data_IF_000242645381
#
_entry.id   IF_000242645381
#
_cell.length_a   1.000
_cell.length_b   1.000
_cell.length_c   1.000
_cell.angle_alpha   90.00
_cell.angle_beta   90.00
_cell.angle_gamma   90.00
#
_symmetry.space_group_name_H-M   'P 1'
#
loop_
_entity.id
_entity.type
_entity.pdbx_description
1 polymer ?
#
# COMPACT_ATOMS: atom_id res chain seq x y z
N UNK A 1 8.01 -68.62 -29.14
CA UNK A 1 7.85 -68.36 -27.40
C UNK A 1 8.49 -66.23 -28.25
N UNK A 2 8.33 -65.91 -28.23
CA UNK A 2 8.63 -64.66 -28.73
C UNK A 2 7.26 -62.87 -28.88
N UNK A 3 6.59 -63.47 -28.23
CA UNK A 3 5.21 -61.86 -28.43
C UNK A 3 5.06 -61.54 -27.07
N UNK A 4 5.29 -62.22 -25.88
CA UNK A 4 5.05 -61.73 -25.00
C UNK A 4 5.38 -60.87 -23.87
N UNK A 5 6.92 -60.53 -24.42
CA UNK A 5 7.76 -59.45 -23.55
C UNK A 5 8.01 -58.14 -24.02
N UNK A 6 7.12 -57.41 -25.30
CA UNK A 6 7.02 -56.31 -25.74
C UNK A 6 6.29 -55.44 -25.14
N UNK A 7 5.02 -56.28 -24.97
CA UNK A 7 4.12 -55.33 -24.10
C UNK A 7 3.95 -55.07 -22.87
N UNK A 8 4.68 -55.16 -21.84
CA UNK A 8 5.15 -54.97 -20.89
C UNK A 8 6.20 -53.56 -20.30
N UNK A 9 6.99 -52.68 -21.84
CA UNK A 9 7.42 -52.19 -21.61
C UNK A 9 7.04 -50.89 -21.99
N UNK A 10 6.10 -51.26 -22.84
CA UNK A 10 5.55 -49.84 -23.36
C UNK A 10 4.28 -49.81 -22.34
N UNK A 11 3.93 -50.41 -21.21
CA UNK A 11 3.34 -49.86 -20.17
C UNK A 11 3.86 -49.10 -19.77
N UNK A 12 4.87 -49.67 -18.85
CA UNK A 12 5.98 -48.86 -18.01
C UNK A 12 6.28 -47.49 -17.91
N UNK A 13 6.57 -47.45 -19.37
CA UNK A 13 7.00 -45.89 -19.36
C UNK A 13 5.98 -44.58 -19.68
N UNK A 14 4.50 -45.23 -20.11
CA UNK A 14 3.51 -44.35 -20.40
C UNK A 14 2.89 -44.27 -18.88
N UNK A 15 3.42 -44.91 -17.36
CA UNK A 15 2.74 -44.39 -16.01
C UNK A 15 3.95 -44.21 -15.27
N UNK A 16 5.17 -43.48 -15.94
CA UNK A 16 6.29 -42.77 -15.64
C UNK A 16 6.13 -41.44 -16.55
N UNK A 17 5.18 -41.27 -17.75
CA UNK A 17 4.89 -40.28 -17.84
C UNK A 17 3.95 -39.48 -17.24
N UNK A 18 2.93 -39.80 -16.48
CA UNK A 18 1.72 -39.00 -16.01
C UNK A 18 2.23 -38.52 -14.60
N UNK A 19 3.21 -39.04 -14.13
CA UNK A 19 3.71 -38.32 -12.90
C UNK A 19 4.31 -37.33 -13.08
N UNK A 20 4.96 -36.87 -14.43
CA UNK A 20 5.33 -35.63 -14.79
C UNK A 20 4.26 -34.27 -15.14
N UNK A 21 3.29 -33.93 -14.23
CA UNK A 21 2.14 -33.33 -14.29
C UNK A 21 1.64 -33.00 -12.74
N UNK A 22 2.53 -32.74 -12.07
CA UNK A 22 1.89 -32.15 -10.91
C UNK A 22 1.72 -30.73 -11.78
N UNK A 23 0.76 -30.57 -11.99
CA UNK A 23 -0.16 -29.43 -12.34
C UNK A 23 0.00 -28.70 -11.12
N UNK A 24 0.81 -27.14 -10.75
CA UNK A 24 0.93 -26.68 -9.92
C UNK A 24 -0.18 -25.96 -9.19
N UNK A 25 -0.74 -26.19 -8.10
CA UNK A 25 -1.99 -26.01 -7.47
C UNK A 25 -2.18 -24.38 -7.87
N UNK A 26 -3.59 -24.22 -7.70
CA UNK A 26 -3.89 -22.37 -7.87
C UNK A 26 -3.51 -22.25 -6.94
N UNK A 27 -3.65 -21.04 -7.15
CA UNK A 27 -3.20 -20.50 -5.36
C UNK A 27 -4.85 -19.72 -5.22
N UNK A 28 -4.54 -20.72 -3.76
CA UNK A 28 -5.63 -20.23 -2.65
C UNK A 28 -6.27 -18.48 -2.02
N UNK A 29 -6.38 -18.26 -2.37
CA UNK A 29 -6.91 -16.52 -1.48
C UNK A 29 -7.19 -17.25 -0.01
N UNK A 30 -6.93 -16.19 0.92
CA UNK A 30 -7.12 -16.73 2.28
C UNK A 30 -8.65 -16.77 2.43
N UNK A 31 -8.50 -17.76 3.07
CA UNK A 31 -10.84 -18.24 3.48
C UNK A 31 -11.27 -17.53 4.24
N UNK A 32 -10.22 -16.59 5.15
CA UNK A 32 -10.57 -16.16 6.39
C UNK A 32 -11.10 -14.55 5.82
N UNK A 33 -10.72 -14.38 4.64
CA UNK A 33 -11.57 -12.62 4.46
C UNK A 33 -12.52 -13.22 3.70
N UNK A 34 -13.68 -12.55 4.22
CA UNK A 34 -14.91 -12.80 3.75
C UNK A 34 -14.76 -11.28 2.63
N UNK A 35 -15.74 -11.68 1.88
CA UNK A 35 -15.37 -10.75 0.84
C UNK A 35 -16.99 -10.84 -0.25
N UNK A 36 -17.17 -9.46 -0.76
CA UNK A 36 -18.13 -9.22 -1.97
C UNK A 36 -18.49 -7.98 -2.41
N UNK A 37 -19.41 -7.95 -3.35
CA UNK A 37 -19.58 -6.71 -4.21
C UNK A 37 -20.87 -6.00 -4.49
N UNK A 38 -21.28 -5.09 -3.35
CA UNK A 38 -22.72 -4.55 -3.67
C UNK A 38 -23.31 -4.24 -5.41
N UNK A 39 -24.82 -4.34 -5.48
CA UNK A 39 -25.59 -3.76 -6.42
C UNK A 39 -24.37 -2.47 -7.41
N UNK A 40 -24.32 -1.92 -6.48
CA UNK A 40 -23.78 -0.60 -6.54
C UNK A 40 -22.33 -0.64 -7.29
N UNK A 41 -21.79 -1.66 -7.17
CA UNK A 41 -20.26 -1.87 -7.43
C UNK A 41 -18.84 -1.47 -6.46
N UNK A 42 -19.27 -1.06 -5.21
CA UNK A 42 -19.09 -0.97 -4.06
C UNK A 42 -17.99 -2.17 -3.60
N UNK A 43 -17.02 -2.63 -3.29
CA UNK A 43 -16.36 -4.22 -2.82
C UNK A 43 -16.02 -3.40 -1.43
N UNK A 44 -16.22 -5.03 -0.55
CA UNK A 44 -15.88 -4.82 0.91
C UNK A 44 -14.90 -6.36 0.77
N UNK A 45 -14.41 -6.15 1.94
CA UNK A 45 -13.85 -7.01 2.90
C UNK A 45 -13.49 -6.80 4.34
N UNK A 46 -13.95 -8.55 4.74
CA UNK A 46 -13.91 -8.13 6.34
C UNK A 46 -13.22 -9.55 6.60
N UNK A 47 -12.06 -9.25 7.87
CA UNK A 47 -11.24 -10.03 8.38
C UNK A 47 -12.12 -10.53 9.81
N UNK A 48 -12.35 -11.69 10.00
CA UNK A 48 -12.89 -11.66 11.33
C UNK A 48 -11.65 -12.19 12.39
N UNK A 49 -11.23 -11.50 13.56
CA UNK A 49 -10.21 -12.01 14.19
C UNK A 49 -10.33 -12.40 16.09
N UNK A 50 -11.17 -13.24 15.66
CA UNK A 50 -11.60 -13.96 16.76
C UNK A 50 -10.09 -14.15 18.28
N UNK A 51 -9.09 -14.70 17.56
CA UNK A 51 -8.00 -14.67 18.18
C UNK A 51 -7.45 -13.77 19.02
N UNK A 52 -8.12 -12.54 18.35
CA UNK A 52 -7.36 -10.86 19.45
C UNK A 52 -8.64 -10.27 19.62
N UNK A 53 -9.32 -10.80 20.63
CA UNK A 53 -10.38 -10.69 20.96
C UNK A 53 -10.63 -9.27 21.96
N UNK A 54 -9.42 -8.74 22.09
CA UNK A 54 -9.18 -7.35 22.67
C UNK A 54 -9.06 -6.38 21.98
N UNK A 55 -8.02 -6.44 20.47
CA UNK A 55 -7.65 -5.62 19.44
C UNK A 55 -8.98 -4.79 19.06
N UNK A 56 -8.22 -3.63 18.82
CA UNK A 56 -9.23 -2.21 18.17
C UNK A 56 -9.65 -3.05 16.85
N UNK A 57 -10.78 -2.32 16.58
CA UNK A 57 -11.38 -3.03 14.78
C UNK A 57 -11.25 -1.69 13.74
N UNK A 58 -10.49 -2.25 13.23
CA UNK A 58 -9.94 -1.41 11.84
C UNK A 58 -10.82 -1.38 10.98
N UNK A 59 -11.11 0.09 10.39
CA UNK A 59 -12.16 0.55 9.27
C UNK A 59 -11.25 1.14 8.60
N UNK A 60 -11.41 0.85 7.28
CA UNK A 60 -10.48 1.72 6.25
C UNK A 60 -11.42 1.18 4.60
N UNK A 61 -11.72 2.80 4.04
CA UNK A 61 -12.38 3.30 3.23
C UNK A 61 -11.30 3.70 1.91
N UNK A 62 -11.34 2.97 1.15
CA UNK A 62 -9.97 2.85 -0.05
C UNK A 62 -11.14 3.77 -1.30
N UNK A 63 -10.77 4.72 -1.77
CA UNK A 63 -11.38 4.94 -2.74
C UNK A 63 -10.42 5.18 -3.92
N UNK A 64 -10.24 4.71 -4.94
CA UNK A 64 -9.77 4.99 -6.29
C UNK A 64 -9.10 5.98 -6.77
N UNK A 65 -9.04 7.26 -6.18
CA UNK A 65 -9.05 8.58 -6.46
C UNK A 65 -8.22 9.33 -5.87
N UNK A 66 -7.19 9.62 -6.42
CA UNK A 66 -5.62 10.73 -6.01
C UNK A 66 -5.34 11.78 -6.94
N UNK A 67 -4.08 12.40 -6.66
CA UNK A 67 -3.85 13.92 -7.73
C UNK A 67 -3.52 13.19 -9.21
N UNK A 68 -3.38 12.29 -9.74
CA UNK A 68 -3.09 11.69 -10.79
C UNK A 68 -4.89 11.79 -11.52
N UNK A 69 -5.78 11.96 -11.05
CA UNK A 69 -6.90 12.32 -11.67
C UNK A 69 -7.37 13.83 -11.69
N UNK A 70 -6.95 14.51 -11.58
CA UNK A 70 -6.90 16.28 -11.50
C UNK A 70 -6.20 16.63 -12.34
N UNK A 71 -6.95 17.90 -12.84
CA UNK A 71 -6.23 18.66 -14.05
C UNK A 71 -5.73 19.88 -13.61
N UNK A 72 -4.88 20.44 -14.01
CA UNK A 72 -4.04 22.35 -13.81
C UNK A 72 -5.03 22.69 -12.94
N UNK A 73 -6.65 22.68 -13.45
CA UNK A 73 -7.80 23.93 -12.72
C UNK A 73 -7.69 23.05 -11.46
N UNK A 74 -7.77 21.90 -11.27
CA UNK A 74 -8.28 20.90 -10.34
C UNK A 74 -6.94 20.75 -9.02
N UNK A 75 -6.14 21.05 -9.24
CA UNK A 75 -4.69 20.99 -8.42
C UNK A 75 -4.78 21.50 -7.20
N UNK A 76 -5.09 20.15 -5.88
CA UNK A 76 -4.94 19.70 -4.78
C UNK A 76 -6.50 19.30 -4.19
N UNK A 77 -7.62 19.14 -5.24
CA UNK A 77 -8.94 19.06 -4.77
C UNK A 77 -8.97 17.65 -4.51
N UNK A 78 -8.01 16.93 -4.61
CA UNK A 78 -7.93 15.17 -3.98
C UNK A 78 -7.57 15.48 -2.58
N UNK A 79 -7.07 16.13 -2.52
CA UNK A 79 -6.68 16.32 -0.99
C UNK A 79 -7.23 17.07 -0.22
N UNK A 80 -8.38 18.30 -0.64
CA UNK A 80 -9.18 19.08 -0.02
C UNK A 80 -10.57 18.19 0.14
N UNK A 81 -10.85 17.31 -0.74
CA UNK A 81 -11.97 16.62 -0.70
C UNK A 81 -12.17 15.95 0.87
N UNK A 82 -11.24 15.21 1.47
CA UNK A 82 -11.32 14.56 2.80
C UNK A 82 -11.12 15.39 4.08
N UNK A 83 -10.07 16.69 3.30
CA UNK A 83 -9.96 17.69 4.49
C UNK A 83 -11.50 17.93 4.85
N UNK A 84 -12.32 18.46 3.55
CA UNK A 84 -14.07 18.88 3.91
C UNK A 84 -15.03 17.88 4.38
N UNK A 85 -14.47 16.78 4.24
CA UNK A 85 -15.57 15.34 5.00
C UNK A 85 -15.10 15.11 6.26
N UNK A 86 -13.88 15.78 6.78
CA UNK A 86 -13.22 15.10 8.29
C UNK A 86 -13.90 16.73 9.16
N UNK A 87 -14.45 17.98 8.44
CA UNK A 87 -15.45 18.90 9.08
C UNK A 87 -16.75 18.70 9.24
N UNK A 88 -16.85 17.45 8.67
CA UNK A 88 -18.27 17.16 8.54
C UNK A 88 -19.04 16.11 9.54
N UNK A 89 -19.93 16.09 10.29
CA UNK A 89 -20.89 15.15 10.72
C UNK A 89 -22.17 13.95 9.92
N UNK A 90 -21.52 14.69 9.01
CA UNK A 90 -22.64 13.93 7.39
C UNK A 90 -23.87 13.56 8.23
N UNK A 91 -24.94 12.64 8.06
CA UNK A 91 -26.12 11.81 8.32
C UNK A 91 -26.15 12.20 10.71
N UNK A 92 -24.86 11.75 10.81
CA UNK A 92 -24.74 12.03 12.98
C UNK A 92 -24.95 12.87 13.53
N UNK A 93 -25.78 13.10 14.24
CA UNK A 93 -25.87 14.14 15.63
C UNK A 93 -24.55 14.57 15.66
N UNK A 94 -24.02 15.68 16.07
CA UNK A 94 -22.94 16.98 15.96
C UNK A 94 -22.26 16.24 17.14
N UNK A 95 -22.65 15.37 18.48
CA UNK A 95 -22.61 14.90 19.59
C UNK A 95 -22.39 13.33 19.33
N UNK A 96 -22.66 12.84 18.52
CA UNK A 96 -22.09 11.60 17.90
C UNK A 96 -21.09 11.44 17.29
N UNK A 97 -21.11 11.89 15.70
CA UNK A 97 -19.59 12.63 14.98
C UNK A 97 -18.37 12.85 16.21
N UNK A 98 -18.37 13.94 17.25
CA UNK A 98 -17.87 14.42 18.05
C UNK A 98 -16.52 12.79 18.60
N UNK A 99 -17.76 12.29 19.30
CA UNK A 99 -17.58 10.73 20.17
C UNK A 99 -17.08 9.71 19.25
N UNK A 100 -17.13 9.67 18.10
CA UNK A 100 -16.63 8.76 17.10
C UNK A 100 -14.97 9.36 16.84
N UNK A 101 -15.27 10.63 16.40
CA UNK A 101 -13.54 11.31 16.34
C UNK A 101 -12.83 11.33 17.46
N UNK A 102 -13.37 11.26 18.87
CA UNK A 102 -12.57 10.70 19.98
C UNK A 102 -12.60 9.92 20.16
N UNK A 103 -12.72 8.70 19.47
CA UNK A 103 -12.64 7.29 20.08
C UNK A 103 -11.83 6.28 18.78
N UNK A 104 -11.80 7.16 17.36
CA UNK A 104 -11.32 6.29 16.56
C UNK A 104 -9.92 6.36 15.72
N UNK A 105 -9.12 6.79 16.68
CA UNK A 105 -8.48 6.31 16.34
C UNK A 105 -7.21 5.61 17.36
N UNK A 106 -6.32 4.71 16.86
CA UNK A 106 -5.70 4.01 18.25
C UNK A 106 -4.66 4.87 17.90
N UNK A 107 -4.73 4.80 19.86
CA UNK A 107 -3.51 5.89 20.65
C UNK A 107 -2.46 4.90 20.84
N UNK A 108 -2.00 4.01 20.42
CA UNK A 108 -0.57 3.40 20.07
C UNK A 108 -0.11 3.35 18.87
N UNK A 109 -0.44 3.34 17.71
CA UNK A 109 -0.36 3.25 16.12
C UNK A 109 -1.23 4.59 15.37
N UNK A 110 -1.15 5.64 15.52
CA UNK A 110 -1.69 6.64 14.95
C UNK A 110 -1.67 6.56 13.28
N UNK A 111 -3.04 6.48 12.70
CA UNK A 111 -2.99 7.14 11.59
C UNK A 111 -3.65 8.20 11.31
N UNK A 112 -3.32 9.14 10.63
CA UNK A 112 -4.52 10.29 10.02
C UNK A 112 -5.71 10.06 9.55
N UNK A 113 -6.26 10.63 10.12
CA UNK A 113 -7.85 10.32 9.92
C UNK A 113 -8.07 9.78 8.09
N UNK A 114 -7.42 11.02 6.95
CA UNK A 114 -7.40 10.51 5.98
C UNK A 114 -5.71 10.60 5.21
N UNK A 115 -5.64 9.65 4.07
CA UNK A 115 -4.35 9.78 3.46
C UNK A 115 -4.66 9.61 2.50
N UNK A 116 -4.06 10.38 0.89
CA UNK A 116 -4.09 11.05 -0.10
C UNK A 116 -3.02 10.65 -0.71
N UNK A 117 -3.03 9.90 -1.99
CA UNK A 117 -1.77 9.72 -2.87
C UNK A 117 -2.27 9.94 -4.51
N UNK A 118 -1.09 9.22 -5.46
CA UNK A 118 -1.00 9.57 -6.80
C UNK A 118 -2.74 9.08 -7.47
N UNK A 119 -2.74 7.93 -6.72
CA UNK A 119 -4.34 7.21 -6.97
C UNK A 119 -5.16 6.64 -6.25
N UNK A 120 -4.95 6.77 -5.04
CA UNK A 120 -6.18 6.73 -3.63
C UNK A 120 -6.19 7.52 -3.15
N UNK A 121 -7.33 7.64 -2.23
CA UNK A 121 -7.68 8.13 -0.90
C UNK A 121 -8.06 7.27 -0.23
N UNK A 122 -7.45 7.20 1.18
CA UNK A 122 -8.13 6.28 2.48
C UNK A 122 -8.17 7.16 3.63
N UNK A 123 -9.32 6.70 3.73
CA UNK A 123 -10.11 7.33 5.17
C UNK A 123 -9.86 5.87 6.38
N UNK A 124 -9.35 6.37 7.47
CA UNK A 124 -8.81 5.70 8.92
C UNK A 124 -9.23 5.52 9.59
N UNK A 125 -10.54 4.72 10.37
CA UNK A 125 -10.29 4.69 11.79
C UNK A 125 -10.27 3.12 12.47
N UNK A 126 -10.26 3.83 13.77
CA UNK A 126 -9.24 2.85 14.68
C UNK A 126 -10.49 2.72 16.18
N UNK A 127 -11.27 1.40 15.64
CA UNK A 127 -12.44 1.77 16.91
C UNK A 127 -11.84 1.16 18.01
N UNK A 128 -12.41 0.93 19.43
CA UNK A 128 -12.60 0.11 20.28
C UNK A 128 -13.22 -1.11 20.61
N UNK A 129 -13.03 -2.58 20.93
CA UNK A 129 -13.56 -3.39 21.21
C UNK A 129 -14.78 -3.52 21.52
N UNK A 130 -16.30 -4.04 21.28
CA UNK A 130 -17.22 -4.60 21.63
C UNK A 130 -18.01 -3.01 21.32
N UNK A 131 -17.74 -2.11 20.92
CA UNK A 131 -18.85 -0.74 20.46
C UNK A 131 -19.50 -0.82 19.13
N UNK A 132 -20.40 -1.91 19.01
CA UNK A 132 -20.88 -2.32 17.70
C UNK A 132 -22.03 -0.60 17.24
N UNK A 133 -21.96 0.01 17.87
CA UNK A 133 -22.48 1.63 17.91
C UNK A 133 -21.66 2.12 17.23
N UNK A 134 -20.62 2.25 17.92
CA UNK A 134 -18.98 3.47 16.89
C UNK A 134 -19.10 2.27 15.51
N UNK A 135 -19.07 1.33 15.49
CA UNK A 135 -18.70 0.82 14.08
C UNK A 135 -20.20 1.21 13.14
N UNK A 136 -21.18 1.41 13.86
CA UNK A 136 -22.59 1.77 12.64
C UNK A 136 -22.12 3.11 12.82
N UNK A 137 -21.43 3.80 13.69
CA UNK A 137 -21.20 5.53 13.31
C UNK A 137 -20.40 5.61 12.55
N UNK A 138 -19.47 5.05 12.60
CA UNK A 138 -18.24 4.64 11.47
C UNK A 138 -19.11 4.97 10.11
N UNK A 139 -19.17 3.61 9.73
CA UNK A 139 -20.04 3.21 8.43
C UNK A 139 -20.62 4.74 7.98
N UNK A 140 -21.78 4.83 8.66
CA UNK A 140 -22.47 5.70 8.24
C UNK A 140 -21.85 7.00 7.78
N UNK A 141 -20.61 7.66 8.71
CA UNK A 141 -19.87 8.94 8.11
C UNK A 141 -19.17 8.67 7.28
N UNK A 142 -18.87 7.61 6.89
CA UNK A 142 -17.85 6.96 5.49
C UNK A 142 -18.86 7.04 4.08
N UNK A 143 -20.19 6.40 4.38
CA UNK A 143 -20.90 6.92 3.62
C UNK A 143 -21.28 7.90 3.13
N UNK A 144 -21.33 9.30 4.40
CA UNK A 144 -21.90 10.31 4.01
C UNK A 144 -20.53 10.75 3.51
N UNK A 145 -19.41 10.97 3.89
CA UNK A 145 -17.99 11.39 3.38
C UNK A 145 -18.21 11.05 1.90
N UNK A 146 -18.64 9.68 1.63
CA UNK A 146 -18.44 9.34 0.38
C UNK A 146 -18.96 9.22 -1.11
N UNK A 147 -20.41 9.64 -0.27
CA UNK A 147 -21.40 9.73 -1.48
C UNK A 147 -22.51 11.56 -0.85
N UNK A 148 -22.46 11.81 0.14
CA UNK A 148 -23.36 12.91 0.13
C UNK A 148 -22.24 13.81 1.26
N UNK A 149 -21.69 14.58 0.55
CA UNK A 149 -19.97 15.57 0.82
C UNK A 149 -20.71 17.12 0.56
N UNK A 150 -21.21 17.83 1.81
CA UNK A 150 -21.60 18.98 2.01
C UNK A 150 -20.63 20.69 1.23
N UNK A 151 -20.95 20.17 -0.17
CA UNK A 151 -19.47 20.84 -1.24
C UNK A 151 -20.52 23.15 -1.09
N UNK A 152 -20.12 23.86 -0.37
CA UNK A 152 -21.20 25.27 -0.08
C UNK A 152 -19.94 25.61 0.30
N UNK A 153 -19.70 27.26 -0.13
CA UNK A 153 -19.40 28.16 0.37
C UNK A 153 -18.88 28.46 1.84
N UNK A 154 -19.81 27.90 2.68
CA UNK A 154 -19.92 27.87 4.44
C UNK A 154 -18.68 27.08 4.76
N UNK A 155 -19.10 25.45 3.72
CA UNK A 155 -18.30 24.41 4.04
C UNK A 155 -16.78 24.21 4.02
N UNK A 156 -16.63 24.95 2.53
CA UNK A 156 -15.37 25.26 2.27
C UNK A 156 -14.53 26.43 3.20
N UNK A 157 -15.30 26.98 3.54
CA UNK A 157 -14.32 28.24 4.13
C UNK A 157 -14.06 27.65 5.45
N UNK A 158 -15.00 27.07 6.09
CA UNK A 158 -14.80 26.46 7.31
C UNK A 158 -13.68 25.25 7.49
N UNK A 159 -13.61 24.60 6.00
CA UNK A 159 -12.71 23.62 6.39
C UNK A 159 -11.04 24.53 6.08
N UNK A 160 -11.17 25.45 5.41
CA UNK A 160 -9.85 26.76 5.38
C UNK A 160 -9.27 26.68 6.59
N UNK A 161 -10.14 27.26 7.41
CA UNK A 161 -10.32 27.49 8.70
C UNK A 161 -9.81 26.67 9.87
N UNK A 162 -9.76 25.31 9.67
CA UNK A 162 -9.78 24.94 10.49
C UNK A 162 -8.02 23.91 9.79
N UNK A 163 -7.56 22.98 11.25
CA UNK A 163 -6.31 21.99 10.99
C UNK A 163 -6.32 20.88 9.44
N UNK A 164 -5.54 20.69 8.99
CA UNK A 164 -5.72 20.11 8.20
C UNK A 164 -5.33 18.87 8.71
N UNK A 165 -5.83 17.95 8.57
CA UNK A 165 -5.91 16.42 9.04
C UNK A 165 -5.24 15.22 7.87
N UNK A 166 -5.38 15.89 6.80
CA UNK A 166 -5.01 14.97 5.82
C UNK A 166 -3.51 14.89 5.28
N UNK A 167 -3.08 13.49 5.80
CA UNK A 167 -1.60 13.13 5.40
C UNK A 167 -1.66 12.70 3.59
N UNK A 168 -0.10 12.63 3.39
CA UNK A 168 0.21 12.17 1.95
C UNK A 168 0.62 11.01 2.05
N UNK A 169 0.79 9.99 0.99
CA UNK A 169 2.04 9.08 0.67
C UNK A 169 2.29 9.15 -0.29
N UNK A 170 3.89 9.41 -0.55
CA UNK A 170 4.73 9.43 0.63
C UNK A 170 4.55 10.55 1.19
N UNK A 171 4.68 10.65 2.65
CA UNK A 171 4.87 11.56 3.59
C UNK A 171 5.19 12.54 3.07
N UNK A 172 6.99 12.73 2.62
CA UNK A 172 6.81 13.88 2.40
C UNK A 172 7.35 13.77 1.04
N UNK A 173 6.65 14.50 0.25
CA UNK A 173 6.67 14.44 -1.28
C UNK A 173 7.83 15.34 -2.31
N UNK A 174 8.09 16.31 -0.84
CA UNK A 174 9.21 17.24 -1.52
C UNK A 174 10.77 16.38 -0.81
N UNK A 175 10.78 15.30 -0.69
CA UNK A 175 12.03 14.36 0.12
C UNK A 175 12.77 14.24 -1.29
N UNK A 176 14.12 14.52 -1.23
CA UNK A 176 15.44 14.44 -2.65
C UNK A 176 15.40 13.42 -3.41
N UNK A 177 15.23 12.21 -2.39
CA UNK A 177 15.18 10.63 -3.28
C UNK A 177 13.83 10.73 -3.47
N UNK A 178 12.46 10.46 -2.91
CA UNK A 178 11.57 10.99 -4.14
C UNK A 178 11.22 11.87 -5.17
N UNK A 179 11.87 13.02 -5.01
CA UNK A 179 12.02 13.99 -6.51
C UNK A 179 12.56 13.18 -7.34
N UNK A 180 13.68 12.48 -6.92
CA UNK A 180 14.77 12.23 -8.26
C UNK A 180 14.10 11.04 -8.94
N UNK A 181 13.30 10.00 -7.83
CA UNK A 181 12.50 8.98 -8.56
C UNK A 181 11.40 9.02 -9.21
N UNK A 182 10.41 10.15 -9.12
CA UNK A 182 9.29 10.68 -9.78
C UNK A 182 9.61 11.00 -11.41
N UNK A 183 11.35 11.24 -11.75
CA UNK A 183 11.63 11.77 -13.00
C UNK A 183 11.44 11.27 -14.19
N UNK A 184 11.00 11.38 -14.83
CA UNK A 184 10.21 10.61 -15.97
C UNK A 184 8.64 10.16 -15.85
N UNK A 185 8.27 9.79 -14.65
CA UNK A 185 7.51 8.97 -14.58
C UNK A 185 5.73 9.62 -14.75
N UNK A 186 4.71 8.96 -14.79
CA UNK A 186 3.68 9.58 -14.96
C UNK A 186 2.47 10.31 -13.55
N UNK A 187 3.65 10.31 -12.55
CA UNK A 187 3.43 10.89 -11.23
C UNK A 187 3.89 12.08 -11.49
N UNK A 188 4.68 12.70 -12.24
CA UNK A 188 5.49 13.98 -12.90
C UNK A 188 4.49 15.48 -12.68
N UNK A 189 4.65 16.27 -12.01
CA UNK A 189 3.26 16.88 -12.02
C UNK A 189 2.07 17.19 -11.25
N UNK A 190 1.91 15.46 -10.73
CA UNK A 190 0.91 15.43 -10.01
C UNK A 190 0.78 14.96 -8.59
N UNK A 191 1.62 15.90 -8.10
CA UNK A 191 2.06 16.45 -5.87
C UNK A 191 0.65 15.62 -5.23
N UNK A 192 0.36 14.82 -4.54
CA UNK A 192 -0.54 14.75 -4.05
C UNK A 192 -0.35 15.69 -2.59
N UNK A 193 0.72 16.52 -2.37
CA UNK A 193 0.85 17.70 -1.68
C UNK A 193 0.46 18.79 -2.16
N UNK A 194 0.27 19.17 -3.17
CA UNK A 194 0.31 20.26 -4.27
C UNK A 194 -1.11 21.27 -3.38
N UNK A 195 -0.47 22.12 -3.48
CA UNK A 195 -1.14 23.36 -2.67
C UNK A 195 -2.98 23.40 -3.57
N UNK A 196 -3.90 23.79 -2.78
CA UNK A 196 -5.63 23.82 -3.53
C UNK A 196 -5.02 25.24 -4.08
N UNK A 197 -5.70 25.41 -5.24
CA UNK A 197 -5.60 26.51 -6.34
C UNK A 197 -6.62 27.55 -5.45
N UNK A 198 -6.38 28.58 -5.35
CA UNK A 198 -7.20 29.57 -5.37
C UNK A 198 -7.04 30.51 -6.62
N UNK A 199 -8.33 30.77 -6.68
CA UNK A 199 -10.14 30.81 -5.79
C UNK A 199 -10.33 29.47 -5.86
N UNK A 200 -11.30 29.12 -4.94
CA UNK A 200 -11.79 27.88 -5.17
C UNK A 200 -13.41 27.54 -6.18
N UNK A 201 -13.55 27.70 -7.25
CA UNK A 201 -14.57 26.94 -7.83
C UNK A 201 -15.65 25.88 -7.35
N UNK A 202 -16.38 26.54 -6.53
CA UNK A 202 -17.51 25.22 -5.90
C UNK A 202 -18.12 24.66 -7.16
N UNK A 203 -18.06 25.38 -8.10
CA UNK A 203 -19.12 23.77 -9.19
C UNK A 203 -17.93 23.05 -9.45
N UNK A 204 -16.50 23.67 -9.79
CA UNK A 204 -15.80 22.60 -10.20
C UNK A 204 -15.39 21.17 -9.51
N UNK A 205 -15.56 21.86 -7.94
CA UNK A 205 -14.54 21.06 -6.67
C UNK A 205 -16.13 19.70 -6.66
N UNK A 206 -17.41 19.81 -6.65
CA UNK A 206 -18.61 19.39 -6.61
C UNK A 206 -18.50 18.52 -7.86
N UNK A 207 -17.99 18.99 -9.08
CA UNK A 207 -17.93 17.94 -10.59
C UNK A 207 -16.94 16.95 -10.28
N UNK A 208 -15.99 17.71 -9.77
CA UNK A 208 -14.51 16.46 -9.23
C UNK A 208 -15.16 15.12 -8.34
N UNK A 209 -15.71 15.74 -7.18
CA UNK A 209 -16.51 14.69 -6.33
C UNK A 209 -16.89 14.09 -6.99
N UNK A 210 -18.62 14.75 -8.01
CA UNK A 210 -19.41 13.34 -8.42
C UNK A 210 -18.58 12.78 -9.09
N UNK A 211 -17.92 13.14 -10.10
CA UNK A 211 -17.42 12.06 -11.00
C UNK A 211 -16.26 10.63 -10.41
N UNK A 212 -15.77 10.78 -9.52
CA UNK A 212 -14.66 10.64 -8.98
C UNK A 212 -15.14 9.34 -7.88
N UNK A 213 -15.93 9.95 -6.54
CA UNK A 213 -16.22 9.30 -5.72
C UNK A 213 -17.79 8.64 -5.83
N UNK A 214 -17.38 7.56 -6.73
CA UNK A 214 -18.10 6.33 -7.19
C UNK A 214 -17.75 5.40 -6.39
N UNK A 215 -19.37 4.51 -6.50
CA UNK A 215 -18.85 2.95 -5.11
C UNK A 215 -18.10 2.03 -5.92
N UNK A 216 -18.38 1.63 -7.41
CA UNK A 216 -17.47 1.12 -7.98
C UNK A 216 -15.76 1.16 -7.89
N UNK A 217 -15.41 1.95 -7.88
CA UNK A 217 -14.04 2.67 -6.76
C UNK A 217 -13.94 2.93 -5.44
N UNK A 218 -14.56 2.40 -4.85
CA UNK A 218 -14.22 2.15 -3.55
C UNK A 218 -14.59 0.55 -3.04
N UNK A 219 -13.74 0.59 -1.44
CA UNK A 219 -13.04 -1.13 -1.05
C UNK A 219 -13.26 -0.54 0.69
N UNK A 220 -14.52 -1.16 0.89
CA UNK A 220 -14.45 -1.19 2.59
C UNK A 220 -13.84 -2.05 2.88
N UNK A 221 -13.04 -1.92 3.69
CA UNK A 221 -11.64 -3.28 4.76
C UNK A 221 -12.21 -3.44 6.07
N UNK A 222 -12.42 -4.21 6.72
CA UNK A 222 -13.11 -4.10 8.53
C UNK A 222 -11.85 -5.32 8.57
N UNK A 223 -11.80 -5.24 9.47
CA UNK A 223 -10.43 -6.18 10.68
C UNK A 223 -11.02 -6.08 11.98
N UNK A 224 -11.00 -7.15 12.90
CA UNK A 224 -11.64 -6.95 13.95
C UNK A 224 -12.23 -8.08 14.72
N UNK A 225 -12.53 -8.27 15.62
CA UNK A 225 -12.96 -9.46 16.10
C UNK A 225 -14.46 -9.07 16.26
N UNK A 226 -14.90 -9.68 15.18
CA UNK A 226 -16.73 -8.68 14.68
C UNK A 226 -17.50 -9.88 13.66
N UNK A 227 -19.03 -9.85 14.50
CA UNK A 227 -19.54 -11.11 13.24
C UNK A 227 -19.63 -10.01 11.66
N UNK A 228 -18.98 -11.19 10.81
CA UNK A 228 -18.87 -10.86 9.52
C UNK A 228 -19.98 -11.07 9.11
N UNK A 229 -21.11 -11.85 9.30
CA UNK A 229 -22.18 -11.63 8.41
C UNK A 229 -23.41 -10.43 8.78
N UNK A 230 -23.26 -9.88 10.35
CA UNK A 230 -23.96 -8.67 10.72
C UNK A 230 -23.39 -7.48 10.04
N UNK A 231 -21.79 -7.51 10.17
CA UNK A 231 -21.44 -6.22 9.54
C UNK A 231 -21.24 -6.62 8.01
N UNK A 232 -21.47 -7.39 7.31
CA UNK A 232 -21.90 -7.49 5.72
C UNK A 232 -23.27 -7.01 5.24
N UNK A 233 -24.12 -7.34 6.18
CA UNK A 233 -25.33 -6.87 6.20
C UNK A 233 -25.66 -4.96 6.39
N UNK A 234 -24.99 -5.23 7.60
CA UNK A 234 -24.46 -3.26 7.63
C UNK A 234 -24.36 -2.20 6.69
N UNK A 235 -23.07 -3.11 6.21
CA UNK A 235 -22.20 -2.65 4.51
C UNK A 235 -23.37 -2.32 3.95
N UNK A 236 -23.97 -3.86 3.33
CA UNK A 236 -25.42 -3.28 2.20
C UNK A 236 -26.19 -2.29 2.12
N UNK A 237 -26.84 -2.04 3.68
CA UNK A 237 -27.73 -1.27 4.44
C UNK A 237 -26.84 0.11 4.26
N UNK A 238 -25.91 0.65 4.69
CA UNK A 238 -25.44 1.74 4.52
C UNK A 238 -24.78 2.40 3.80
N UNK A 239 -24.49 1.31 2.59
CA UNK A 239 -23.58 1.27 1.72
C UNK A 239 -24.42 1.77 0.39
N UNK A 240 -25.35 0.25 0.28
CA UNK A 240 -26.19 0.27 -1.08
C UNK A 240 -27.30 1.28 -1.79
N UNK A 241 -27.30 2.23 -0.94
CA UNK A 241 -27.92 3.72 -2.10
C UNK A 241 -26.97 4.49 -2.64
N UNK A 242 -25.38 4.46 -2.47
CA UNK A 242 -24.62 5.21 -3.41
C UNK A 242 -24.71 5.02 -4.78
N UNK A 243 -24.78 5.89 -5.58
CA UNK A 243 -24.74 6.08 -6.86
C UNK A 243 -23.50 6.92 -7.43
N UNK A 244 -23.53 6.32 -8.77
CA UNK A 244 -22.20 6.92 -9.82
C UNK A 244 -21.82 5.59 -10.15
N UNK A 245 -20.71 5.53 -11.54
CA UNK A 245 -19.86 4.33 -11.99
C UNK A 245 -19.10 4.97 -12.58
N UNK A 246 -18.35 4.66 -12.59
CA UNK A 246 -16.66 5.48 -13.49
C UNK A 246 -16.67 5.12 -14.90
N UNK A 247 -16.74 5.69 -15.99
CA UNK A 247 -16.52 5.40 -17.36
C UNK A 247 -15.23 5.66 -17.22
N UNK A 248 -14.33 5.99 -16.66
CA UNK A 248 -13.39 6.03 -17.29
C UNK A 248 -12.43 5.00 -16.10
N UNK A 249 -11.69 3.86 -16.59
CA UNK A 249 -10.29 3.50 -15.53
C UNK A 249 -9.56 3.98 -14.60
N UNK A 250 -9.24 3.81 -13.74
CA UNK A 250 -8.43 4.62 -12.67
C UNK A 250 -7.47 5.17 -13.04
N UNK A 251 -6.55 5.96 -12.79
CA UNK A 251 -4.83 5.99 -13.43
C UNK A 251 -4.31 4.75 -12.41
N UNK A 252 -3.24 4.29 -13.58
CA UNK A 252 -2.65 3.14 -12.26
C UNK A 252 -1.14 4.22 -12.34
N UNK A 253 -0.28 4.80 -11.29
CA UNK A 253 0.89 5.28 -11.07
C UNK A 253 1.87 4.33 -11.18
N UNK A 254 2.82 4.69 -11.96
CA UNK A 254 4.11 4.28 -12.83
C UNK A 254 5.45 4.81 -12.93
N UNK A 255 6.25 4.19 -11.86
CA UNK A 255 7.82 4.60 -11.99
C UNK A 255 8.51 4.07 -13.16
N UNK A 256 9.22 5.49 -13.75
CA UNK A 256 9.69 4.87 -14.71
C UNK A 256 11.32 4.13 -14.05
N UNK A 257 11.79 3.20 -14.91
CA UNK A 257 13.14 2.32 -14.95
C UNK A 257 14.25 3.39 -13.95
N UNK A 258 14.86 2.75 -13.06
CA UNK A 258 15.77 3.63 -11.98
C UNK A 258 16.93 3.41 -13.26
N UNK A 259 17.65 4.78 -13.09
CA UNK A 259 18.61 4.96 -14.21
C UNK A 259 20.21 4.47 -13.20
N UNK A 260 20.76 3.64 -14.11
CA UNK A 260 21.89 2.91 -13.44
C UNK A 260 23.12 4.03 -13.16
N UNK A 261 23.02 5.25 -13.32
CA UNK A 261 23.88 6.11 -13.17
C UNK A 261 24.19 6.51 -11.13
N UNK A 262 25.32 6.51 -10.92
CA UNK A 262 25.24 6.62 -9.65
C UNK A 262 24.93 8.72 -9.28
N UNK A 263 24.26 8.65 -8.23
CA UNK A 263 23.63 9.53 -7.89
C UNK A 263 24.06 10.47 -6.57
N UNK A 264 24.38 11.86 -6.06
CA UNK A 264 24.53 12.27 -5.11
C UNK A 264 23.18 13.04 -4.65
N UNK A 265 22.58 12.98 -3.45
CA UNK A 265 20.97 13.61 -3.07
C UNK A 265 21.27 14.58 -1.23
N UNK A 266 21.46 15.68 -1.78
CA UNK A 266 21.55 16.59 -0.19
C UNK A 266 20.09 16.24 0.29
N UNK A 267 20.00 15.98 1.41
CA UNK A 267 18.84 16.03 2.07
C UNK A 267 19.08 15.94 3.52
N UNK A 268 18.03 17.19 4.57
CA UNK A 268 17.95 16.94 5.62
C UNK A 268 17.38 15.56 6.54
N UNK A 269 16.95 14.64 5.80
CA UNK A 269 16.11 13.28 6.28
C UNK A 269 17.30 12.41 7.01
N UNK A 270 18.27 12.28 6.56
CA UNK A 270 19.56 12.01 7.21
C UNK A 270 20.74 12.58 8.42
N UNK A 271 20.68 11.99 9.49
CA UNK A 271 21.81 13.02 10.37
C UNK A 271 23.14 12.21 9.50
N UNK A 272 23.56 11.73 8.83
CA UNK A 272 25.01 11.03 8.37
C UNK A 272 25.11 10.75 7.25
N UNK A 273 26.09 10.20 6.17
CA UNK A 273 25.82 9.91 4.96
C UNK A 273 25.21 8.28 5.31
N UNK A 274 24.53 8.55 3.62
CA UNK A 274 24.04 6.82 3.43
C UNK A 274 23.89 6.61 2.33
N UNK A 275 25.06 5.81 2.45
CA UNK A 275 24.76 5.11 0.78
C UNK A 275 23.61 4.08 0.58
N UNK A 276 23.60 3.82 -0.86
CA UNK A 276 22.55 2.77 -0.94
C UNK A 276 22.64 2.07 -1.97
N UNK A 277 23.07 0.67 -2.16
CA UNK A 277 23.02 -0.46 -3.51
C UNK A 277 22.02 -0.46 -3.69
N UNK A 278 21.90 -0.34 -4.92
CA UNK A 278 20.13 -0.12 -5.05
C UNK A 278 19.77 -1.28 -6.30
N UNK A 279 18.96 -2.04 -6.57
CA UNK A 279 18.19 -2.80 -7.32
C UNK A 279 17.14 -2.52 -7.48
N UNK A 280 16.11 -2.31 -9.13
CA UNK A 280 15.27 -1.73 -9.16
C UNK A 280 14.60 -2.58 -10.71
N UNK A 281 13.67 -3.53 -10.28
CA UNK A 281 13.18 -4.51 -11.41
C UNK A 281 11.57 -3.63 -11.86
N UNK A 282 10.63 -4.25 -13.07
CA UNK A 282 9.60 -4.44 -13.02
C UNK A 282 8.84 -5.27 -11.93
N UNK A 283 7.81 -4.85 -11.29
CA UNK A 283 7.11 -6.09 -10.64
C UNK A 283 5.73 -6.54 -11.36
N UNK A 284 5.67 -8.23 -11.16
CA UNK A 284 5.02 -8.86 -11.69
C UNK A 284 3.96 -9.23 -10.67
N UNK A 285 2.89 -9.35 -10.92
CA UNK A 285 1.71 -10.30 -9.62
C UNK A 285 2.09 -11.75 -9.60
N UNK A 286 1.98 -11.78 -8.76
CA UNK A 286 2.45 -13.37 -8.42
C UNK A 286 0.92 -13.97 -8.77
N UNK A 287 0.48 -14.87 -9.78
CA UNK A 287 -0.94 -15.39 -10.10
C UNK A 287 -0.76 -17.04 -9.98
N UNK A 288 -0.06 -17.70 -10.10
CA UNK A 288 0.59 -18.86 -10.15
C UNK A 288 1.45 -19.01 -9.06
N UNK A 289 1.46 -20.62 -8.77
CA UNK A 289 2.66 -21.15 -7.57
C UNK A 289 3.95 -21.11 -8.04
N UNK A 290 4.28 -21.16 -9.60
CA UNK A 290 5.47 -20.95 -10.26
C UNK A 290 6.35 -19.97 -10.25
N UNK A 291 4.98 -18.73 -10.26
CA UNK A 291 5.75 -17.57 -9.97
C UNK A 291 5.83 -17.28 -8.10
N UNK A 292 5.03 -17.83 -7.90
CA UNK A 292 5.74 -17.24 -6.30
C UNK A 292 6.79 -18.49 -5.66
N UNK A 293 7.00 -19.66 -6.57
CA UNK A 293 8.28 -20.05 -5.62
C UNK A 293 9.30 -19.41 -6.35
N UNK A 294 9.25 -18.92 -7.69
CA UNK A 294 10.19 -17.87 -8.08
C UNK A 294 10.64 -16.55 -6.94
N UNK A 295 9.55 -15.68 -6.82
CA UNK A 295 9.55 -15.16 -6.20
C UNK A 295 10.23 -15.40 -4.41
N UNK A 296 9.85 -16.37 -4.03
CA UNK A 296 10.20 -17.11 -2.85
C UNK A 296 12.19 -17.46 -2.81
N UNK A 297 12.24 -17.74 -3.94
CA UNK A 297 13.80 -17.97 -4.21
C UNK A 297 14.78 -16.98 -4.40
N UNK A 298 13.97 -15.84 -4.64
CA UNK A 298 14.95 -14.17 -5.35
C UNK A 298 14.99 -13.78 -3.70
N UNK A 299 13.59 -14.26 -2.89
CA UNK A 299 13.93 -13.46 -1.84
C UNK A 299 14.39 -13.73 -0.65
N UNK A 300 14.61 -15.55 -0.47
CA UNK A 300 15.43 -15.71 0.49
C UNK A 300 16.94 -15.49 -0.15
N UNK A 301 17.15 -15.53 -1.61
CA UNK A 301 18.38 -15.45 -1.82
C UNK A 301 19.14 -13.69 -1.16
N UNK A 302 17.84 -12.70 -1.28
CA UNK A 302 18.29 -11.72 -0.87
C UNK A 302 18.53 -11.66 0.68
N UNK A 303 17.49 -12.12 1.48
CA UNK A 303 17.52 -12.83 2.80
C UNK A 303 18.89 -12.98 3.56
N UNK A 304 19.39 -13.80 2.99
CA UNK A 304 20.59 -14.43 3.11
C UNK A 304 21.54 -13.67 2.51
N UNK A 305 21.36 -13.62 1.50
CA UNK A 305 22.99 -12.20 1.09
C UNK A 305 23.23 -11.35 2.14
N UNK A 306 22.13 -10.81 2.68
CA UNK A 306 21.64 -9.71 3.66
C UNK A 306 22.21 -10.12 4.61
N UNK A 307 22.07 -11.26 5.26
CA UNK A 307 22.33 -11.92 6.76
C UNK A 307 23.77 -12.60 6.27
N UNK A 308 24.84 -12.85 5.74
CA UNK A 308 25.58 -13.24 5.02
C UNK A 308 26.86 -11.53 5.29
N UNK A 309 26.42 -10.87 4.66
CA UNK A 309 27.09 -9.50 5.02
C UNK A 309 27.00 -8.95 6.64
N UNK A 310 25.51 -8.93 6.82
CA UNK A 310 25.75 -8.22 8.49
C UNK A 310 26.45 -9.34 9.68
N UNK A 311 26.73 -10.58 8.99
CA UNK A 311 27.20 -11.25 10.15
C UNK A 311 28.70 -11.41 10.20
N UNK A 312 29.11 -11.35 8.68
CA UNK A 312 30.65 -10.99 8.27
C UNK A 312 31.55 -9.70 9.30
N UNK A 313 30.55 -8.63 8.67
CA UNK A 313 30.37 -7.64 9.50
C UNK A 313 31.05 -7.20 11.45
N UNK A 314 29.72 -8.08 11.41
CA UNK A 314 29.91 -8.56 13.05
C UNK A 314 31.25 -9.24 13.31
N UNK A 315 31.33 -10.19 13.00
CA UNK A 315 32.76 -11.22 13.33
C UNK A 315 33.68 -10.44 12.95
N UNK A 316 34.25 -9.34 12.16
CA UNK A 316 35.14 -8.60 11.70
C UNK A 316 35.26 -7.74 12.50
N UNK A 317 33.98 -6.87 13.55
CA UNK A 317 34.08 -5.95 14.27
C UNK A 317 34.32 -4.31 13.82
N UNK A 318 33.83 -4.54 12.50
CA UNK A 318 33.73 -3.55 11.94
C UNK A 318 32.88 -2.94 12.32
N UNK A 319 33.54 -1.03 12.76
CA UNK A 319 33.14 0.13 13.48
C UNK A 319 32.20 0.95 12.48
N UNK A 320 31.59 1.87 13.22
CA UNK A 320 30.65 3.52 12.58
C UNK A 320 30.10 2.72 11.06
N UNK A 321 29.69 1.65 10.82
CA UNK A 321 28.84 1.23 10.19
C UNK A 321 27.45 0.68 10.90
N UNK A 322 26.08 1.47 10.22
CA UNK A 322 25.25 1.21 10.27
C UNK A 322 24.68 0.30 8.72
N UNK A 323 24.02 -0.93 8.93
CA UNK A 323 23.57 -1.46 7.82
C UNK A 323 22.12 -1.87 8.19
N UNK A 324 21.55 -1.77 6.74
CA UNK A 324 20.15 -1.98 6.52
C UNK A 324 19.97 -2.79 5.17
N UNK A 325 18.43 -3.42 5.22
CA UNK A 325 18.44 -4.01 3.77
C UNK A 325 16.57 -3.48 3.72
N UNK A 326 16.46 -3.27 2.91
CA UNK A 326 15.12 -3.22 2.40
C UNK A 326 14.12 -3.89 1.20
N UNK A 327 13.49 -4.54 0.83
CA UNK A 327 12.48 -4.75 -0.57
C UNK A 327 11.06 -3.66 -0.46
N UNK A 328 10.88 -3.50 -1.11
CA UNK A 328 9.39 -2.74 -1.71
C UNK A 328 9.12 -2.89 -3.19
N UNK A 329 8.06 -3.22 -2.91
CA UNK A 329 6.93 -2.57 -4.25
C UNK A 329 6.17 -1.85 -4.30
N UNK A 330 6.44 -0.96 -5.42
CA UNK A 330 5.84 0.72 -5.16
C UNK A 330 5.74 0.92 -7.06
N UNK A 331 4.20 1.18 -7.34
CA UNK A 331 4.38 2.16 -8.30
C UNK A 331 5.20 1.15 -9.97
N UNK A 332 4.28 -0.46 -9.61
CA UNK A 332 4.78 -1.53 -10.73
C UNK A 332 6.17 -1.85 -10.76
N UNK A 333 7.02 -1.38 -9.50
CA UNK A 333 8.54 -1.82 -9.56
C UNK A 333 8.74 -2.70 -8.31
N UNK A 334 9.63 -3.42 -8.17
CA UNK A 334 10.18 -3.71 -7.48
C UNK A 334 11.40 -3.44 -7.19
N UNK A 335 11.62 -2.48 -5.55
CA UNK A 335 13.02 -2.28 -5.45
C UNK A 335 13.67 -2.79 -4.15
N UNK A 336 14.84 -3.61 -4.11
CA UNK A 336 15.56 -3.70 -3.22
C UNK A 336 16.61 -2.87 -2.60
N UNK A 337 17.31 -2.54 -1.45
CA UNK A 337 18.41 -1.70 -1.37
C UNK A 337 19.18 -2.24 -0.28
N UNK A 338 20.31 -2.34 -0.17
CA UNK A 338 21.39 -2.49 1.19
C UNK A 338 22.12 -1.00 1.13
N UNK A 339 21.38 -0.62 2.53
CA UNK A 339 21.36 0.81 2.99
C UNK A 339 22.81 0.95 3.88
N UNK A 340 23.73 1.69 3.59
CA UNK A 340 25.27 1.58 4.40
C UNK A 340 25.23 2.98 5.10
N UNK A 341 25.03 3.25 6.15
CA UNK A 341 24.77 4.66 7.04
C UNK A 341 26.30 4.62 7.46
N UNK A 342 26.90 5.35 7.46
CA UNK A 342 28.38 6.04 8.19
C UNK A 342 29.08 6.74 7.91
N UNK A 343 29.87 8.07 8.70
CA UNK A 343 30.31 8.94 8.55
C UNK A 343 31.26 9.14 6.78
N UNK A 344 31.07 10.17 6.65
CA UNK A 344 31.57 10.46 5.06
C UNK A 344 32.98 10.30 5.19
N UNK A 345 33.86 10.46 6.30
CA UNK A 345 35.52 9.92 6.34
C UNK A 345 35.92 8.52 5.86
N UNK A 346 34.46 7.77 6.98
CA UNK A 346 34.40 6.16 6.75
C UNK A 346 33.96 5.48 5.50
N UNK A 347 32.98 6.04 5.07
CA UNK A 347 32.08 5.88 3.80
C UNK A 347 32.66 5.04 2.94
N UNK A 348 33.66 5.09 1.91
CA UNK A 348 34.32 4.75 1.42
C UNK A 348 35.10 3.18 1.64
N UNK A 349 35.92 3.34 3.07
CA UNK A 349 35.99 2.31 3.56
C UNK A 349 35.06 1.31 4.04
N UNK A 350 34.10 1.47 4.30
CA UNK A 350 33.06 0.45 4.51
C UNK A 350 32.20 0.01 3.38
N UNK A 351 32.04 0.73 2.12
CA UNK A 351 31.57 0.84 1.30
C UNK A 351 32.51 -0.45 0.74
N UNK A 352 33.72 -0.31 0.53
CA UNK A 352 34.81 -1.50 -0.03
C UNK A 352 34.17 -2.84 0.54
N UNK A 353 34.18 -2.70 1.87
CA UNK A 353 34.16 -4.03 2.81
C UNK A 353 32.92 -4.95 2.59
N UNK A 354 31.75 -4.46 2.56
CA UNK A 354 30.54 -4.22 1.96
C UNK A 354 30.73 -4.98 0.48
N UNK A 355 31.36 -4.15 -0.07
CA UNK A 355 31.55 -4.69 -1.49
C UNK A 355 32.31 -5.75 -1.86
N UNK A 356 33.34 -6.47 -0.74
CA UNK A 356 34.28 -7.57 -0.93
C UNK A 356 33.24 -8.62 -0.67
N UNK A 357 32.17 -8.35 0.38
CA UNK A 357 31.27 -9.78 1.06
C UNK A 357 30.41 -9.76 0.15
N UNK A 358 29.66 -8.64 -1.05
CA UNK A 358 28.96 -9.11 -1.89
C UNK A 358 29.58 -9.53 -2.95
N UNK A 359 30.74 -9.62 -3.61
CA UNK A 359 31.83 -10.38 -4.58
C UNK A 359 31.96 -11.45 -4.16
N UNK A 360 32.51 -11.45 -3.12
CA UNK A 360 32.72 -13.24 -2.48
C UNK A 360 31.45 -14.10 -2.53
N UNK A 361 30.13 -13.91 -2.02
CA UNK A 361 29.47 -14.00 -2.59
C UNK A 361 28.64 -14.28 -3.95
N UNK A 362 28.73 -13.70 -4.99
CA UNK A 362 28.55 -13.43 -6.04
C UNK A 362 29.75 -14.13 -7.00
N UNK A 363 30.93 -14.51 -6.39
CA UNK A 363 31.93 -15.55 -7.29
C UNK A 363 31.63 -16.64 -6.75
N UNK A 364 31.41 -17.05 -5.63
CA UNK A 364 31.52 -18.27 -4.98
C UNK A 364 29.91 -18.99 -4.01
N UNK A 365 29.00 -18.28 -3.99
CA UNK A 365 27.82 -18.39 -3.77
C UNK A 365 27.64 -18.37 -2.19
N UNK A 366 26.84 -19.08 -1.53
CA UNK A 366 26.92 -18.82 -0.14
C UNK A 366 27.28 -19.91 0.70
N UNK A 367 28.23 -19.84 1.88
CA UNK A 367 28.57 -20.82 2.52
C UNK A 367 27.82 -21.49 2.91
N UNK A 368 28.27 -22.98 3.61
CA UNK A 368 27.24 -24.32 3.78
C UNK A 368 26.54 -23.90 4.94
N UNK A 369 27.88 -23.20 5.80
CA UNK A 369 27.07 -22.79 7.20
C UNK A 369 25.97 -21.96 7.25
N UNK A 370 25.36 -21.05 6.48
CA UNK A 370 24.71 -20.31 5.81
C UNK A 370 23.47 -20.64 4.86
N UNK A 371 23.00 -21.54 4.58
CA UNK A 371 22.10 -22.21 3.60
C UNK A 371 20.82 -22.93 4.06
#
# INVERSE_FOLDING_TARGET
>A
MQGTTIKLLTGGLLMVAAAGYVQAEALQPDPAWQQGTLANGLSWQVLATPQRPSDRIEVRLSVNIGSLSESTQQSGFSRFIPRLALTQSGSLPTMQARSLWQQSIDPKRPLPPAIVSYDYTMFNLSLPNNRNDLLKEALSWLADASGKLAITPESINHALQGSDMVATWPLDTKEGWWRYRLKGSTMLGHDPAAPLKQPIDVAQLKDFYQKWYTPDAMTLIVVGNVDSRSVAEQINKTFGDLKGKRETPAAVPTLSPLPTVPVSIMTNAVRQDKLSIMWDAPWQPIRDSAALQRYWRDDLAREALFWHVQQSLSKNNVKDIGLGFDCRVLYQRAQCAINIDSPGERLNNNLSVVSRELAKVRDNGLPQEGV
#
